data_IF_235650825575
#
_entry.id   IF_235650825575
#
_cell.length_a   1.000
_cell.length_b   1.000
_cell.length_c   1.000
_cell.angle_alpha   90.00
_cell.angle_beta   90.00
_cell.angle_gamma   90.00
#
_symmetry.space_group_name_H-M   'P 1'
#
loop_
_entity.id
_entity.type
_entity.pdbx_description
1 polymer ?
#
# COMPACT_ATOMS: atom_id res chain seq x y z
N UNK A 1 3.39 -31.03 -4.66
CA UNK A 1 2.98 -29.83 -4.42
C UNK A 1 3.00 -29.37 -3.34
N UNK A 2 3.99 -28.43 -3.04
CA UNK A 2 4.57 -27.44 -1.76
C UNK A 2 3.17 -27.42 -1.52
N UNK A 3 2.84 -27.19 -0.24
CA UNK A 3 1.80 -27.37 0.27
C UNK A 3 1.42 -25.85 0.63
N UNK A 4 0.16 -25.47 -0.27
CA UNK A 4 -0.20 -24.16 -0.63
C UNK A 4 -0.54 -23.48 0.98
N UNK A 5 -1.05 -24.31 2.08
CA UNK A 5 -0.84 -23.42 2.77
C UNK A 5 0.33 -22.99 3.74
N UNK A 6 1.59 -23.25 3.23
CA UNK A 6 2.86 -22.78 4.19
C UNK A 6 3.10 -21.45 3.34
N UNK A 7 2.69 -21.30 2.30
CA UNK A 7 2.97 -20.11 1.09
C UNK A 7 2.63 -18.33 2.02
N UNK A 8 4.23 -17.81 1.62
CA UNK A 8 3.88 -16.61 2.43
C UNK A 8 3.70 -15.58 1.26
N UNK A 9 2.24 -14.88 1.16
CA UNK A 9 1.99 -14.13 -0.13
C UNK A 9 2.45 -12.01 0.10
N UNK A 10 2.80 -11.73 -0.90
CA UNK A 10 3.45 -9.96 -0.42
C UNK A 10 2.50 -9.35 0.49
N UNK A 11 1.37 -10.12 0.64
CA UNK A 11 -0.17 -9.46 1.92
C UNK A 11 -0.12 -9.93 3.24
N UNK A 12 0.77 -10.95 3.54
CA UNK A 12 0.98 -11.72 4.49
C UNK A 12 -0.35 -12.07 5.34
N UNK A 13 -0.21 -11.40 6.89
CA UNK A 13 -1.59 -11.54 7.11
C UNK A 13 -2.11 -11.04 7.34
N UNK A 14 -4.15 -10.83 6.64
CA UNK A 14 -4.98 -9.94 6.68
C UNK A 14 -5.63 -9.57 7.99
N UNK A 15 -5.35 -8.55 8.42
CA UNK A 15 -6.91 -8.18 9.32
C UNK A 15 -8.27 -7.84 8.92
N UNK A 16 -9.35 -7.92 9.50
CA UNK A 16 -10.50 -7.74 9.23
C UNK A 16 -11.03 -9.22 8.49
N UNK A 17 -12.23 -8.83 8.34
CA UNK A 17 -13.37 -9.34 7.29
C UNK A 17 -13.85 -8.81 5.97
N UNK A 18 -13.79 -7.71 6.34
CA UNK A 18 -14.31 -6.92 4.82
C UNK A 18 -12.85 -5.94 4.24
N UNK A 19 -12.18 -6.15 3.41
CA UNK A 19 -11.19 -6.22 3.03
C UNK A 19 -11.05 -5.40 1.16
N UNK A 20 -9.89 -4.48 1.56
CA UNK A 20 -10.14 -3.88 -0.44
C UNK A 20 -8.60 -4.03 -0.51
N UNK A 21 -8.28 -5.08 -1.31
CA UNK A 21 -6.82 -4.65 -2.25
C UNK A 21 -6.89 -3.55 -3.36
N UNK A 22 -6.01 -2.92 -2.99
CA UNK A 22 -5.24 -1.48 -4.12
C UNK A 22 -4.19 -1.81 -4.76
N UNK A 23 -4.71 -1.99 -6.14
CA UNK A 23 -3.27 -2.18 -6.59
C UNK A 23 -2.69 -0.73 -7.82
N UNK A 24 -1.64 -0.50 -7.78
CA UNK A 24 -0.67 0.42 -8.68
C UNK A 24 -1.02 -0.19 -9.67
N UNK A 25 -1.72 0.53 -11.04
CA UNK A 25 -1.03 -0.18 -12.61
C UNK A 25 0.13 1.00 -13.02
N UNK A 26 0.63 1.45 -12.52
CA UNK A 26 1.33 2.62 -13.32
C UNK A 26 2.56 2.75 -14.08
N UNK A 27 3.19 2.78 -14.90
CA UNK A 27 3.99 2.22 -15.59
C UNK A 27 5.66 1.48 -15.00
N UNK A 28 5.74 2.49 -13.97
CA UNK A 28 6.81 1.73 -13.04
C UNK A 28 6.73 0.41 -12.44
N UNK A 29 5.16 -0.16 -12.15
CA UNK A 29 4.88 -1.45 -11.18
C UNK A 29 4.85 -2.28 -12.75
N UNK A 30 5.14 -2.05 -14.13
CA UNK A 30 4.80 -3.40 -15.28
C UNK A 30 5.83 -4.07 -15.02
N UNK A 31 6.43 -4.24 -14.65
CA UNK A 31 8.11 -5.05 -14.84
C UNK A 31 7.49 -5.68 -13.94
N UNK A 32 6.86 -5.59 -12.50
CA UNK A 32 6.33 -6.78 -11.65
C UNK A 32 4.51 -7.09 -11.18
N UNK A 33 3.96 -6.59 -12.41
CA UNK A 33 2.58 -6.69 -12.67
C UNK A 33 2.21 -8.30 -12.70
N UNK A 34 3.00 -9.23 -13.00
CA UNK A 34 2.72 -10.26 -13.47
C UNK A 34 2.77 -11.10 -11.85
N UNK A 35 3.74 -10.86 -11.22
CA UNK A 35 4.20 -11.87 -9.67
C UNK A 35 3.39 -10.93 -8.97
N UNK A 36 3.14 -9.75 -8.99
CA UNK A 36 2.18 -8.73 -8.04
C UNK A 36 0.44 -9.70 -8.10
N UNK A 37 0.13 -9.80 -9.18
CA UNK A 37 -0.74 -10.50 -9.91
C UNK A 37 -1.18 -12.05 -9.11
N UNK A 38 -0.25 -12.52 -9.23
CA UNK A 38 0.14 -14.23 -8.80
C UNK A 38 -0.27 -14.36 -7.52
N UNK A 39 0.79 -13.23 -6.63
CA UNK A 39 0.63 -13.32 -5.12
C UNK A 39 -0.40 -13.02 -4.52
N UNK A 40 -1.19 -11.75 -5.52
CA UNK A 40 -3.06 -11.46 -5.19
C UNK A 40 -3.64 -12.72 -5.05
N UNK A 41 -4.19 -13.57 -6.95
CA UNK A 41 -4.44 -14.38 -6.35
C UNK A 41 -4.43 -15.47 -5.56
N UNK A 42 -2.69 -15.95 -5.85
CA UNK A 42 -2.24 -17.26 -4.68
C UNK A 42 -3.03 -16.73 -3.19
N UNK A 43 -2.87 -15.24 -2.31
CA UNK A 43 -3.11 -14.79 -1.25
C UNK A 43 -5.03 -15.22 -1.36
N UNK A 44 -5.52 -14.77 -2.46
CA UNK A 44 -6.86 -14.84 -2.31
C UNK A 44 -7.52 -16.17 -2.17
N UNK A 45 -7.21 -17.20 -2.61
CA UNK A 45 -7.31 -18.73 -2.58
C UNK A 45 -6.92 -18.68 -1.18
N UNK A 46 -6.11 -18.54 -0.31
CA UNK A 46 -5.84 -19.04 0.27
C UNK A 46 -6.28 -18.49 1.95
N UNK A 47 -6.88 -17.28 1.35
CA UNK A 47 -8.19 -16.75 2.42
C UNK A 47 -9.51 -17.15 2.21
N UNK A 48 -9.74 -17.68 0.77
CA UNK A 48 -11.20 -18.47 0.70
C UNK A 48 -11.34 -20.22 1.80
N UNK A 49 -9.83 -20.42 1.29
CA UNK A 49 -9.84 -22.01 1.89
C UNK A 49 -9.83 -21.56 3.53
N UNK A 50 -9.58 -20.48 4.42
CA UNK A 50 -9.25 -20.07 5.77
C UNK A 50 -10.52 -19.55 6.45
N UNK A 51 -11.60 -18.22 5.69
CA UNK A 51 -11.66 -17.49 6.36
C UNK A 51 -13.19 -17.38 5.17
N UNK A 52 -14.14 -18.28 4.75
CA UNK A 52 -14.85 -18.38 4.33
C UNK A 52 -15.97 -16.87 4.07
N UNK A 53 -15.92 -16.27 5.34
CA UNK A 53 -16.81 -15.49 6.11
C UNK A 53 -16.68 -13.83 5.29
N UNK A 54 -15.33 -14.03 5.18
CA UNK A 54 -14.79 -12.65 4.56
C UNK A 54 -15.27 -12.19 3.35
N UNK A 55 -15.31 -10.89 3.26
CA UNK A 55 -15.42 -10.63 1.88
C UNK A 55 -14.43 -9.48 1.17
N UNK A 56 -14.23 -9.41 0.40
CA UNK A 56 -13.20 -8.52 -0.56
C UNK A 56 -13.58 -7.85 -2.05
N UNK A 57 -12.78 -6.91 -2.22
CA UNK A 57 -12.79 -6.23 -3.65
C UNK A 57 -11.43 -6.24 -3.92
N UNK A 58 -11.14 -6.04 -5.48
CA UNK A 58 -9.61 -5.55 -5.93
C UNK A 58 -9.63 -4.11 -6.65
N UNK A 59 -9.32 -3.34 -6.43
CA UNK A 59 -9.15 -1.84 -7.02
C UNK A 59 -7.49 -1.93 -7.67
N UNK A 60 -7.61 -1.71 -9.14
CA UNK A 60 -6.56 -1.01 -9.69
C UNK A 60 -6.38 0.29 -10.18
N UNK A 61 -5.15 0.76 -9.86
CA UNK A 61 -5.45 2.67 -9.88
C UNK A 61 -3.72 2.83 -10.61
N UNK A 62 -3.96 3.88 -11.57
CA UNK A 62 -3.45 4.68 -12.26
C UNK A 62 -3.37 6.12 -12.41
N UNK A 63 -3.66 6.94 -13.44
CA UNK A 63 -4.70 8.43 -13.90
C UNK A 63 -6.31 7.79 -13.28
N UNK A 64 -6.64 6.37 -13.56
CA UNK A 64 -7.72 5.84 -13.21
C UNK A 64 -7.86 4.90 -12.07
N UNK A 65 -9.12 4.89 -11.78
CA UNK A 65 -9.51 3.62 -10.49
C UNK A 65 -10.72 2.91 -11.07
N UNK A 66 -10.03 1.55 -11.22
CA UNK A 66 -10.72 0.57 -12.06
C UNK A 66 -11.50 -0.37 -10.81
N UNK A 67 -12.14 -0.93 -10.54
CA UNK A 67 -13.18 -1.93 -9.14
C UNK A 67 -13.59 -3.06 -9.80
N UNK A 68 -12.42 -4.42 -9.93
CA UNK A 68 -12.92 -5.82 -9.81
C UNK A 68 -14.61 -5.74 -9.55
N UNK A 69 -15.65 -5.61 -8.70
CA UNK A 69 -16.50 -5.39 -8.51
C UNK A 69 -17.05 -3.60 -7.60
N UNK A 70 -18.83 -3.86 -7.66
CA UNK A 70 -19.04 -2.62 -7.27
C UNK A 70 -19.33 -2.41 -5.95
N UNK A 71 -18.74 -3.97 -4.77
CA UNK A 71 -18.87 -3.77 -3.54
C UNK A 71 -18.01 -4.96 -3.42
N UNK A 72 -18.12 -5.27 -1.76
CA UNK A 72 -17.38 -6.57 -1.10
C UNK A 72 -17.78 -7.48 -1.36
N UNK A 73 -17.35 -8.50 -1.99
CA UNK A 73 -18.63 -10.00 -2.60
C UNK A 73 -17.18 -11.00 -1.69
N UNK A 74 -17.87 -12.39 -1.27
CA UNK A 74 -17.45 -13.47 -0.74
C UNK A 74 -16.60 -13.92 -1.86
N UNK A 75 -15.63 -14.45 -1.31
CA UNK A 75 -14.89 -15.45 -2.31
C UNK A 75 -15.44 -16.66 -2.64
N UNK A 76 -15.32 -16.72 -3.88
CA UNK A 76 -15.25 -18.36 -4.62
C UNK A 76 -14.52 -18.45 -5.97
N UNK A 77 -14.26 -19.90 -6.07
CA UNK A 77 -13.84 -20.81 -7.23
C UNK A 77 -14.05 -19.91 -8.56
N UNK A 78 -15.19 -19.66 -8.93
CA UNK A 78 -15.20 -18.66 -9.97
C UNK A 78 -14.94 -17.03 -9.92
N UNK A 79 -15.78 -16.49 -8.87
CA UNK A 79 -15.32 -15.08 -8.39
C UNK A 79 -13.55 -15.05 -8.54
N UNK A 80 -12.71 -15.86 -8.17
CA UNK A 80 -11.66 -15.88 -8.16
C UNK A 80 -10.70 -16.18 -9.62
N UNK A 81 -11.27 -17.22 -10.62
CA UNK A 81 -11.07 -17.33 -11.86
C UNK A 81 -11.55 -15.97 -12.73
N UNK A 82 -12.28 -15.45 -12.53
CA UNK A 82 -13.12 -14.06 -13.06
C UNK A 82 -11.71 -12.48 -12.68
N UNK A 83 -11.11 -13.02 -11.55
CA UNK A 83 -10.49 -12.17 -10.65
C UNK A 83 -9.27 -12.11 -11.50
N UNK A 84 -8.88 -13.76 -11.40
CA UNK A 84 -7.50 -13.78 -12.48
C UNK A 84 -7.73 -13.39 -14.17
N UNK A 85 -8.79 -13.40 -14.62
CA UNK A 85 -8.81 -13.04 -16.10
C UNK A 85 -9.30 -11.48 -16.61
N UNK A 86 -10.06 -10.96 -15.13
CA UNK A 86 -9.98 -9.15 -15.21
C UNK A 86 -8.20 -8.79 -15.07
N UNK A 87 -7.53 -9.14 -14.35
CA UNK A 87 -6.15 -8.69 -14.01
C UNK A 87 -5.07 -8.69 -15.16
N UNK A 88 -5.35 -10.21 -15.86
CA UNK A 88 -4.59 -10.47 -16.90
C UNK A 88 -5.05 -9.57 -18.24
N UNK A 89 -5.94 -8.93 -18.58
CA UNK A 89 -6.48 -8.10 -19.39
C UNK A 89 -6.29 -6.89 -19.40
N UNK A 90 -5.43 -6.20 -18.06
CA UNK A 90 -5.14 -5.06 -17.91
C UNK A 90 -4.28 -4.23 -18.83
N UNK A 91 -4.25 -3.43 -19.12
CA UNK A 91 -3.36 -2.73 -19.94
C UNK A 91 -2.54 -1.58 -19.02
N UNK A 92 -1.15 -0.89 -19.26
CA UNK A 92 -0.74 -0.25 -17.90
C UNK A 92 -0.72 1.02 -18.36
N UNK A 93 -1.10 1.99 -17.83
CA UNK A 93 -1.17 3.64 -17.98
C UNK A 93 0.06 3.89 -17.60
N UNK A 94 0.59 5.45 -17.36
CA UNK A 94 2.56 6.15 -17.14
C UNK A 94 2.26 6.82 -15.96
N UNK A 95 1.12 6.88 -15.19
CA UNK A 95 1.08 7.70 -14.28
C UNK A 95 0.28 7.22 -13.13
N UNK A 96 0.11 7.54 -11.87
CA UNK A 96 -0.39 7.16 -10.50
C UNK A 96 -1.13 8.09 -9.80
N UNK A 97 -2.34 8.37 -9.67
CA UNK A 97 -2.74 9.47 -8.82
C UNK A 97 -3.47 8.47 -7.26
N UNK A 98 -2.91 8.78 -6.08
CA UNK A 98 -3.56 7.79 -4.61
C UNK A 98 -4.45 8.53 -4.33
N UNK A 99 -4.70 9.87 -4.47
CA UNK A 99 -6.38 10.47 -3.58
C UNK A 99 -7.44 9.46 -4.27
N UNK A 100 -7.49 9.40 -5.66
CA UNK A 100 -8.77 8.71 -6.01
C UNK A 100 -8.42 7.45 -5.42
N UNK A 101 -8.35 6.66 -5.41
CA UNK A 101 -7.51 5.45 -5.59
C UNK A 101 -7.94 4.96 -3.81
N UNK A 102 -7.31 5.62 -2.73
CA UNK A 102 -7.41 5.69 -1.42
C UNK A 102 -9.31 5.94 -1.78
N UNK A 103 -9.51 7.19 -1.98
CA UNK A 103 -11.47 7.56 -1.77
C UNK A 103 -12.12 5.91 -1.99
N UNK A 104 -11.44 5.92 -2.65
CA UNK A 104 -12.75 4.59 -3.68
C UNK A 104 -12.50 3.16 -2.81
N UNK A 105 -11.25 2.91 -2.47
CA UNK A 105 -11.45 1.94 -1.33
C UNK A 105 -11.76 1.69 0.44
N UNK A 106 -11.96 3.38 0.28
CA UNK A 106 -12.26 3.46 2.02
C UNK A 106 -13.86 3.92 1.85
N UNK A 107 -14.79 4.01 0.71
CA UNK A 107 -15.80 4.49 0.62
C UNK A 107 -16.42 3.13 0.36
N UNK A 108 -15.83 2.13 -0.07
CA UNK A 108 -16.57 0.79 0.11
C UNK A 108 -17.50 0.12 1.16
N UNK A 109 -18.52 0.09 1.16
CA UNK A 109 -19.84 -0.38 2.06
C UNK A 109 -18.95 -1.34 3.38
N UNK A 110 -18.89 -1.10 4.93
CA UNK A 110 -18.18 -1.88 5.76
C UNK A 110 -17.13 -2.41 5.50
N UNK A 111 -16.26 -1.54 4.77
CA UNK A 111 -14.81 -2.19 4.56
C UNK A 111 -13.72 -1.88 6.16
N UNK A 112 -13.36 -2.21 6.54
CA UNK A 112 -12.22 -2.31 7.62
C UNK A 112 -10.92 -2.01 7.47
N UNK A 113 -10.31 -2.78 6.22
CA UNK A 113 -8.76 -2.09 6.08
C UNK A 113 -8.81 -2.54 4.68
N UNK A 114 -7.69 -1.76 4.50
CA UNK A 114 -7.21 -1.67 2.67
C UNK A 114 -5.77 -1.76 2.80
N UNK A 115 -5.35 -2.73 2.06
CA UNK A 115 -3.89 -3.34 1.54
C UNK A 115 -3.69 -2.49 0.19
N UNK A 116 -2.67 -1.67 0.50
CA UNK A 116 -2.21 -1.36 -0.75
C UNK A 116 -0.94 -1.35 -1.54
N UNK A 117 -0.68 -2.05 -2.55
CA UNK A 117 0.98 -2.39 -3.45
C UNK A 117 1.21 -1.36 -4.20
N UNK A 118 2.12 -1.07 -4.31
CA UNK A 118 2.62 0.58 -4.86
C UNK A 118 4.57 0.29 -5.48
N UNK A 119 4.81 0.83 -6.08
CA UNK A 119 6.17 1.58 -6.54
C UNK A 119 6.84 2.75 -5.66
N UNK A 120 5.26 3.45 -5.21
CA UNK A 120 5.41 4.64 -4.63
C UNK A 120 5.96 6.10 -5.77
N UNK A 121 6.27 6.08 -7.31
CA UNK A 121 7.00 6.95 -7.83
C UNK A 121 5.99 7.79 -8.20
N UNK A 122 4.31 7.71 -7.55
CA UNK A 122 3.76 8.84 -8.13
C UNK A 122 4.56 10.71 -7.82
N UNK A 123 4.66 11.33 -8.83
CA UNK A 123 5.13 12.30 -8.71
C UNK A 123 4.30 13.81 -8.48
N UNK A 124 3.36 13.37 -8.01
CA UNK A 124 1.88 14.56 -8.12
C UNK A 124 0.92 14.44 -6.99
N UNK A 125 1.14 13.96 -5.74
CA UNK A 125 0.38 13.94 -4.93
C UNK A 125 -0.05 15.45 -4.66
N UNK A 126 -0.75 16.11 -4.31
CA UNK A 126 -0.96 17.57 -3.95
C UNK A 126 -1.00 17.05 -2.25
N UNK A 127 -1.23 18.36 -1.70
CA UNK A 127 -1.93 18.41 -0.50
C UNK A 127 -2.89 17.82 -0.26
N UNK A 128 -4.17 17.97 -0.54
CA UNK A 128 -5.20 17.52 -0.28
C UNK A 128 -5.26 15.81 -0.28
N UNK A 129 -4.90 15.15 -0.47
CA UNK A 129 -4.47 13.99 -0.29
C UNK A 129 -4.81 13.48 1.55
N UNK A 130 -3.40 14.60 2.02
CA UNK A 130 -2.90 14.12 3.52
C UNK A 130 -4.11 15.31 4.10
N UNK A 131 -4.95 16.14 3.25
CA UNK A 131 -6.35 16.80 4.27
C UNK A 131 -7.31 15.34 4.46
N UNK A 132 -7.17 14.79 3.57
CA UNK A 132 -8.79 14.27 3.29
C UNK A 132 -8.02 12.73 3.99
N UNK A 133 -7.05 12.09 3.90
CA UNK A 133 -6.95 10.60 4.65
C UNK A 133 -7.53 10.72 5.84
N UNK A 134 -6.89 11.41 6.71
CA UNK A 134 -7.67 10.92 8.46
C UNK A 134 -9.30 10.55 8.29
N UNK A 135 -10.20 11.55 7.55
CA UNK A 135 -10.93 11.25 7.58
C UNK A 135 -11.72 10.46 6.66
N UNK A 136 -11.40 9.63 5.52
CA UNK A 136 -11.47 9.10 4.50
C UNK A 136 -10.63 7.54 5.63
N UNK A 137 -9.72 7.25 6.01
CA UNK A 137 -9.41 6.17 6.57
C UNK A 137 -10.83 6.11 8.23
N UNK A 138 -10.80 7.13 8.53
CA UNK A 138 -11.97 6.86 9.83
C UNK A 138 -11.59 5.90 10.73
N UNK A 139 -10.38 5.71 11.22
CA UNK A 139 -9.49 4.66 12.28
C UNK A 139 -9.56 3.11 11.34
N UNK A 140 -10.04 3.06 10.18
CA UNK A 140 -9.61 1.87 9.63
C UNK A 140 -8.19 2.05 9.18
N UNK A 141 -7.39 0.69 8.98
CA UNK A 141 -6.11 0.79 8.66
C UNK A 141 -5.81 0.37 7.55
N UNK A 142 -4.59 1.46 6.78
CA UNK A 142 -4.10 1.53 5.69
C UNK A 142 -2.41 0.33 5.73
N UNK A 143 -2.78 -0.79 4.90
CA UNK A 143 -1.34 -1.52 5.13
C UNK A 143 -1.11 -1.39 4.04
N UNK A 144 0.26 -0.81 3.68
CA UNK A 144 0.77 -0.02 2.22
C UNK A 144 2.02 -1.28 2.15
N UNK A 145 2.05 -1.41 1.02
CA UNK A 145 3.41 -2.58 0.71
C UNK A 145 3.91 -1.48 -0.26
N UNK A 146 5.12 -1.72 0.24
CA UNK A 146 6.10 -0.52 -1.32
C UNK A 146 6.73 -2.07 -1.92
N UNK A 147 6.78 -1.76 -3.33
CA UNK A 147 7.90 -2.66 -3.66
C UNK A 147 9.11 -2.09 -4.20
N UNK A 148 10.00 -2.76 -3.52
CA UNK A 148 11.65 -2.16 -3.68
C UNK A 148 12.44 -2.99 -4.39
N UNK A 149 13.08 -2.56 -5.57
CA UNK A 149 13.86 -3.49 -5.89
C UNK A 149 15.61 -3.04 -5.52
N UNK A 150 16.04 -4.68 -5.49
CA UNK A 150 17.44 -4.67 -5.15
C UNK A 150 17.77 -3.59 -4.00
N UNK A 151 17.05 -3.79 -2.82
CA UNK A 151 16.64 -2.37 -1.43
C UNK A 151 17.07 -0.81 -1.69
N UNK A 152 16.62 -0.77 -3.15
CA UNK A 152 17.04 0.67 -3.43
C UNK A 152 15.97 1.56 -3.10
N UNK A 153 15.72 2.06 -2.53
CA UNK A 153 15.00 2.77 -1.54
C UNK A 153 15.35 4.51 -1.74
N UNK A 154 14.29 5.07 -2.54
CA UNK A 154 13.94 6.17 -2.83
C UNK A 154 13.67 7.29 -1.84
N UNK A 155 14.42 8.39 -1.08
CA UNK A 155 13.87 8.83 -0.25
C UNK A 155 12.52 9.96 -0.01
N UNK A 156 12.67 10.56 -1.49
CA UNK A 156 11.17 10.99 -1.91
C UNK A 156 9.55 10.25 -1.96
N UNK A 157 9.99 8.83 -2.27
CA UNK A 157 8.95 7.47 -1.81
C UNK A 157 9.08 7.51 -0.55
N UNK A 158 9.73 6.90 0.12
CA UNK A 158 9.97 6.85 1.50
C UNK A 158 8.88 8.20 2.45
N UNK A 159 9.42 8.94 1.92
CA UNK A 159 8.54 10.68 3.07
C UNK A 159 7.20 10.29 2.57
N UNK A 160 7.02 10.15 0.97
CA UNK A 160 5.27 9.68 0.68
C UNK A 160 4.24 8.78 1.74
N UNK A 161 5.24 7.37 1.75
CA UNK A 161 5.06 6.92 2.43
C UNK A 161 4.54 6.80 3.57
N UNK A 162 5.62 7.34 4.42
CA UNK A 162 5.42 8.28 5.86
C UNK A 162 4.74 8.94 6.26
N UNK A 163 4.12 10.03 5.02
CA UNK A 163 3.05 10.42 5.26
C UNK A 163 1.58 10.29 4.88
N UNK A 164 1.65 8.84 4.12
CA UNK A 164 0.84 8.11 4.17
C UNK A 164 0.37 7.59 5.43
N UNK A 165 1.31 7.07 6.21
CA UNK A 165 1.35 6.44 7.24
C UNK A 165 0.96 7.11 8.64
N UNK A 166 1.47 8.29 8.63
CA UNK A 166 0.85 9.37 9.69
C UNK A 166 0.09 9.31 9.70
N UNK A 167 -0.83 10.21 8.45
CA UNK A 167 -2.27 10.80 8.45
C UNK A 167 -3.28 9.64 7.85
N UNK A 168 -3.34 8.60 8.03
CA UNK A 168 -4.17 7.34 8.44
C UNK A 168 -4.55 7.17 9.41
N UNK A 169 -3.59 8.16 10.54
CA UNK A 169 -4.13 7.86 11.94
C UNK A 169 -4.63 7.14 12.76
N UNK A 170 -4.49 5.80 12.16
CA UNK A 170 -4.69 3.97 12.84
C UNK A 170 -3.64 3.47 13.21
N UNK A 171 -3.77 3.07 14.79
CA UNK A 171 -2.63 2.34 15.25
C UNK A 171 -2.23 0.73 14.45
N UNK A 172 -2.88 0.63 13.72
CA UNK A 172 -2.94 -0.63 12.89
C UNK A 172 -2.65 -0.34 11.40
N UNK A 173 -2.36 0.72 11.19
CA UNK A 173 -1.64 1.24 10.00
C UNK A 173 -0.18 0.49 9.72
N UNK A 174 0.15 0.27 8.70
CA UNK A 174 1.47 -0.70 8.40
C UNK A 174 2.23 -0.18 6.71
N UNK A 175 3.06 -0.01 7.14
CA UNK A 175 4.06 0.03 5.66
C UNK A 175 5.01 -1.53 5.83
N UNK A 176 5.46 -1.99 4.98
CA UNK A 176 5.98 -2.78 4.65
C UNK A 176 6.49 -3.00 3.51
N UNK A 177 8.09 -3.08 3.72
CA UNK A 177 8.90 -2.90 2.27
C UNK A 177 8.65 -4.45 1.34
N UNK A 178 8.73 -4.97 0.53
CA UNK A 178 8.34 -6.03 -0.58
C UNK A 178 9.49 -6.04 -1.69
N UNK A 179 10.89 -6.50 -1.10
CA UNK A 179 12.02 -6.67 -1.90
C UNK A 179 11.84 -7.22 -2.68
N UNK A 180 11.87 -6.81 -3.80
CA UNK A 180 12.20 -7.78 -5.81
C UNK A 180 13.47 -8.19 -5.95
N UNK A 181 13.73 -9.21 -6.56
CA UNK A 181 14.62 -9.86 -6.73
C UNK A 181 14.39 -9.99 -8.42
N UNK A 182 15.45 -9.78 -9.54
CA UNK A 182 15.30 -9.78 -10.85
C UNK A 182 16.66 -11.68 -11.06
N UNK A 183 16.15 -12.36 -11.50
CA UNK A 183 16.70 -13.22 -11.41
C UNK A 183 16.87 -14.11 -13.30
N UNK A 184 17.67 -13.67 -14.28
CA UNK A 184 17.12 -13.53 -15.33
C UNK A 184 15.89 -13.08 -15.61
N UNK A 185 15.05 -13.47 -16.50
CA UNK A 185 13.53 -13.38 -16.69
C UNK A 185 12.53 -14.00 -15.29
N UNK A 186 12.93 -14.07 -14.10
CA UNK A 186 12.52 -14.28 -13.22
C UNK A 186 12.15 -13.13 -12.02
N UNK A 187 10.96 -12.51 -11.89
CA UNK A 187 11.00 -11.97 -10.95
C UNK A 187 10.41 -12.73 -9.73
N UNK A 188 11.28 -12.36 -8.34
CA UNK A 188 11.22 -13.08 -7.35
C UNK A 188 10.52 -12.37 -6.09
N UNK A 189 9.52 -12.38 -5.69
CA UNK A 189 9.27 -11.07 -4.63
C UNK A 189 9.33 -11.74 -3.23
N UNK A 190 10.02 -11.27 -2.00
CA UNK A 190 10.71 -11.86 -0.86
C UNK A 190 10.01 -10.69 0.13
N UNK A 191 8.72 -10.81 0.86
CA UNK A 191 8.48 -9.57 1.72
C UNK A 191 9.13 -9.93 2.79
N UNK A 192 9.84 -8.43 3.11
CA UNK A 192 10.36 -8.15 4.14
C UNK A 192 10.22 -8.59 5.65
N UNK A 193 10.49 -9.01 6.20
CA UNK A 193 9.90 -8.84 7.87
C UNK A 193 9.96 -7.92 8.23
N UNK A 194 10.84 -6.26 7.91
CA UNK A 194 10.54 -5.33 8.22
C UNK A 194 9.18 -4.67 8.04
N UNK A 195 8.48 -4.38 9.09
CA UNK A 195 7.48 -3.50 9.04
C UNK A 195 7.59 -2.41 10.59
N UNK A 196 7.69 -1.15 10.28
CA UNK A 196 7.52 -0.17 11.25
C UNK A 196 6.53 -0.08 12.15
N UNK A 197 6.23 -0.84 13.37
CA UNK A 197 5.31 0.32 14.07
C UNK A 197 5.32 1.43 14.37
N UNK A 198 3.95 2.51 13.84
CA UNK A 198 4.02 3.96 14.16
C UNK A 198 3.94 3.73 15.64
N UNK A 199 4.03 4.68 16.28
CA UNK A 199 3.45 5.19 17.81
C UNK A 199 2.12 5.89 17.28
N UNK A 200 1.64 5.96 18.12
CA UNK A 200 0.25 7.11 18.07
C UNK A 200 0.22 8.03 18.33
N UNK A 201 1.68 8.50 19.26
CA UNK A 201 1.90 10.36 19.26
C UNK A 201 2.31 10.56 18.14
N UNK A 202 3.02 9.94 17.31
CA UNK A 202 3.70 10.18 15.82
C UNK A 202 2.20 10.11 14.88
N UNK A 203 1.14 10.40 15.39
CA UNK A 203 -0.15 10.35 14.07
C UNK A 203 -0.01 11.98 13.86
N UNK A 204 -0.62 12.23 12.26
CA UNK A 204 -0.69 13.63 12.09
C UNK A 204 0.86 14.29 12.42
N UNK A 205 2.08 13.66 12.40
CA UNK A 205 3.24 14.36 12.57
C UNK A 205 3.87 13.52 11.63
N UNK A 206 3.87 14.17 10.33
CA UNK A 206 4.67 12.87 8.89
C UNK A 206 6.22 13.30 9.39
N UNK A 207 6.56 14.01 9.77
CA UNK A 207 8.09 14.50 9.54
C UNK A 207 8.80 13.24 10.39
N UNK A 208 8.06 13.40 11.85
CA UNK A 208 8.33 12.67 13.48
C UNK A 208 8.15 11.16 12.53
N UNK A 209 7.50 11.24 12.49
CA UNK A 209 6.64 9.15 11.48
C UNK A 209 7.85 9.28 10.49
N UNK A 210 8.60 10.15 9.58
CA UNK A 210 9.59 9.81 8.64
C UNK A 210 11.01 9.71 9.61
N UNK A 211 11.35 10.08 10.41
CA UNK A 211 12.28 10.34 11.31
C UNK A 211 12.02 8.66 11.83
N UNK A 212 11.16 8.34 12.36
CA UNK A 212 11.06 7.27 13.11
C UNK A 212 11.52 5.93 11.99
N UNK A 213 10.84 5.89 11.11
CA UNK A 213 10.77 4.80 10.19
C UNK A 213 12.10 4.42 9.86
N UNK A 214 12.78 5.87 8.88
CA UNK A 214 14.13 5.87 8.81
C UNK A 214 15.10 5.13 9.44
N UNK A 215 14.64 5.54 11.14
CA UNK A 215 15.62 5.00 11.95
C UNK A 215 15.69 3.73 12.28
N UNK A 216 14.37 2.86 12.36
CA UNK A 216 13.80 1.88 12.03
C UNK A 216 14.56 1.16 11.37
N UNK A 217 14.59 1.60 9.84
CA UNK A 217 14.83 0.86 8.78
C UNK A 217 16.10 0.58 8.69
N UNK A 218 17.28 1.93 8.91
CA UNK A 218 18.49 1.70 9.29
C UNK A 218 19.24 0.49 10.53
N UNK A 219 18.35 0.29 11.24
CA UNK A 219 18.66 -0.59 12.42
C UNK A 219 18.20 -1.71 12.11
N UNK A 220 17.03 -2.29 11.58
CA UNK A 220 17.07 -3.24 10.81
C UNK A 220 18.02 -3.79 9.66
N UNK A 221 18.77 -3.11 8.89
CA UNK A 221 19.44 -3.46 7.96
C UNK A 221 20.99 -3.79 8.30
N UNK A 222 20.81 -2.81 9.51
CA UNK A 222 22.68 -3.04 10.45
C UNK A 222 22.61 -4.07 10.66
N UNK A 223 21.27 -5.08 11.26
CA UNK A 223 21.28 -6.41 11.92
C UNK A 223 21.43 -6.95 11.18
N UNK A 224 21.38 -7.18 9.10
CA UNK A 224 21.40 -8.35 8.67
C UNK A 224 22.93 -7.85 7.80
N UNK A 225 23.47 -7.37 8.17
CA UNK A 225 25.01 -6.75 7.59
C UNK A 225 26.05 -7.48 8.82
N UNK A 226 25.53 -7.26 10.09
CA UNK A 226 26.17 -8.20 11.00
C UNK A 226 25.96 -9.88 11.59
N UNK A 227 24.87 -10.73 10.56
CA UNK A 227 24.71 -11.67 10.82
C UNK A 227 25.74 -12.43 10.12
N UNK A 228 26.07 -13.78 11.19
CA UNK A 228 27.67 -14.20 10.69
C UNK A 228 27.57 -15.34 9.57
N UNK A 229 27.51 -14.60 8.34
CA UNK A 229 27.38 -16.31 7.12
C UNK A 229 27.26 -15.24 5.32
N UNK A 230 27.66 -13.85 5.47
CA UNK A 230 26.86 -13.51 4.16
C UNK A 230 28.53 -12.96 3.67
N UNK A 231 29.43 -13.35 3.04
CA UNK A 231 30.43 -13.06 2.45
C UNK A 231 30.27 -11.47 1.36
N UNK A 232 31.07 -10.40 1.67
CA UNK A 232 30.68 -9.28 1.09
C UNK A 232 31.10 -8.61 -0.65
N UNK A 233 29.87 -8.83 -0.74
CA UNK A 233 30.07 -8.78 -2.80
C UNK A 233 28.67 -7.18 -2.95
N UNK A 234 28.94 -6.06 -3.34
CA UNK A 234 28.23 -5.22 -3.39
C UNK A 234 28.47 -3.97 -2.65
N UNK A 235 28.84 -3.34 -3.09
CA UNK A 235 28.41 -1.60 -2.34
C UNK A 235 26.81 -1.28 -2.58
N UNK A 236 26.38 -1.42 -1.48
CA UNK A 236 25.04 -0.62 -0.96
C UNK A 236 25.10 0.84 -0.72
N UNK A 237 24.61 1.41 -1.57
CA UNK A 237 24.77 2.86 -0.86
C UNK A 237 24.91 3.60 0.28
N UNK A 238 25.54 4.28 1.11
CA UNK A 238 25.70 4.52 2.32
C UNK A 238 25.11 6.08 2.44
N UNK A 239 23.33 5.59 3.41
CA UNK A 239 22.57 6.92 3.22
C UNK A 239 23.75 7.98 4.31
N UNK A 240 23.74 9.13 3.37
CA UNK A 240 24.72 9.82 4.12
C UNK A 240 23.50 10.57 5.55
N UNK A 241 23.52 10.67 6.30
CA UNK A 241 22.22 11.34 7.16
C UNK A 241 22.39 13.00 7.55
N UNK A 242 23.01 13.51 6.65
CA UNK A 242 23.42 14.80 6.32
C UNK A 242 21.97 15.33 5.52
N UNK A 243 21.67 14.61 4.48
CA UNK A 243 20.35 15.05 3.59
C UNK A 243 19.21 15.18 3.86
N UNK A 244 19.25 13.69 5.24
CA UNK A 244 18.30 14.08 6.45
C UNK A 244 17.41 14.92 6.95
N UNK A 245 18.16 15.99 7.04
CA UNK A 245 18.13 17.30 8.32
C UNK A 245 17.78 18.62 7.59
N UNK A 246 18.14 18.45 6.07
CA UNK A 246 17.80 20.57 5.39
C UNK A 246 16.80 19.95 4.39
N UNK A 247 15.71 19.86 5.04
CA UNK A 247 14.61 20.66 3.53
C UNK A 247 13.63 21.25 4.78
N UNK A 248 14.02 22.63 5.04
CA UNK A 248 12.76 23.49 5.10
C UNK A 248 11.43 23.50 4.42
N UNK A 249 11.10 22.61 4.62
CA UNK A 249 9.10 22.86 4.01
C UNK A 249 8.86 23.98 4.79
N UNK A 250 8.03 25.03 3.83
CA UNK A 250 6.87 25.96 4.11
C UNK A 250 6.02 25.43 5.45
N UNK A 251 6.07 26.06 6.65
CA UNK A 251 5.18 25.48 7.52
C UNK A 251 3.73 25.49 6.72
N UNK A 252 3.42 23.88 6.61
CA UNK A 252 1.97 23.54 6.48
C UNK A 252 1.15 24.06 7.85
N UNK A 253 0.53 24.73 8.48
CA UNK A 253 -0.02 25.03 9.55
C UNK A 253 -0.41 24.16 10.52
N UNK A 254 0.03 24.12 11.95
CA UNK A 254 0.11 22.64 12.75
C UNK A 254 -1.81 23.09 13.36
N UNK A 255 -2.44 22.33 12.27
CA UNK A 255 -4.15 22.57 13.14
C UNK A 255 -4.30 21.60 14.37
N UNK A 256 -5.28 21.91 15.32
CA UNK A 256 -4.89 21.55 16.63
C UNK A 256 -6.30 19.95 16.13
N UNK A 257 -5.88 18.83 16.28
CA UNK A 257 -6.90 17.74 16.01
C UNK A 257 -7.78 17.94 16.95
N UNK A 258 -8.77 18.38 16.92
CA UNK A 258 -9.91 18.44 17.81
C UNK A 258 -10.98 17.13 17.29
N UNK A 259 -11.16 16.20 18.43
CA UNK A 259 -11.93 15.25 18.61
C UNK A 259 -12.84 15.65 18.04
N UNK A 260 -13.56 14.60 16.89
CA UNK A 260 -14.21 14.67 15.88
C UNK A 260 -15.08 13.24 16.52
N UNK A 261 -16.68 13.87 17.15
CA UNK A 261 -17.09 12.58 17.60
C UNK A 261 -18.36 12.08 16.03
N UNK A 262 -17.76 10.68 16.22
CA UNK A 262 -19.00 9.86 15.73
C UNK A 262 -20.41 9.88 15.12
N UNK A 263 -20.97 10.92 14.07
CA UNK A 263 -22.45 11.13 13.83
C UNK A 263 -22.32 11.94 12.59
N UNK A 264 -22.51 11.05 11.63
CA UNK A 264 -23.46 11.64 10.24
C UNK A 264 -22.55 12.69 8.71
N UNK A 265 -21.92 11.63 8.33
CA UNK A 265 -21.07 12.34 6.60
C UNK A 265 -22.55 11.40 5.94
N UNK A 266 -23.05 12.00 4.98
CA UNK A 266 -24.14 11.26 3.86
C UNK A 266 -23.25 11.56 2.63
N UNK A 267 -22.95 10.50 2.29
CA UNK A 267 -21.73 10.00 1.18
C UNK A 267 -22.98 10.16 -0.69
N UNK A 268 -24.00 10.75 -0.39
CA UNK A 268 -24.48 10.43 -1.69
C UNK A 268 -24.51 11.99 -2.68
N UNK A 269 -23.67 12.91 -1.33
CA UNK A 269 -23.12 14.26 -2.64
C UNK A 269 -21.95 14.17 -3.00
N UNK A 270 -21.38 12.94 -3.23
CA UNK A 270 -19.49 13.01 -3.93
C UNK A 270 -20.02 12.03 -5.09
N UNK A 271 -20.87 11.75 -5.38
CA UNK A 271 -21.54 10.51 -7.03
C UNK A 271 -22.21 11.36 -7.81
N UNK A 272 -21.27 12.67 -8.34
CA UNK A 272 -22.26 13.18 -10.01
C UNK A 272 -20.96 14.15 -10.47
N UNK A 273 -19.85 13.12 -10.43
CA UNK A 273 -18.94 13.45 -12.01
C UNK A 273 -18.51 12.54 -12.53
N UNK A 274 -18.80 12.45 -14.06
CA UNK A 274 -18.84 11.86 -15.14
C UNK A 274 -19.32 10.48 -15.31
N UNK A 275 -20.34 10.42 -16.08
CA UNK A 275 -20.83 9.72 -16.85
C UNK A 275 -20.66 9.96 -18.05
N UNK A 276 -19.47 10.27 -19.01
CA UNK A 276 -19.80 10.34 -20.47
C UNK A 276 -20.04 9.24 -21.26
N UNK A 277 -21.17 9.36 -21.76
CA UNK A 277 -21.47 8.35 -22.74
C UNK A 277 -21.47 8.78 -24.45
N UNK A 278 -20.07 7.73 -24.15
CA UNK A 278 -19.65 7.92 -26.02
C UNK A 278 -20.89 6.64 -26.64
N UNK A 279 -21.33 7.54 -27.74
CA UNK A 279 -22.33 7.37 -28.72
C UNK A 279 -21.63 5.99 -29.27
#
# INVERSE_FOLDING_TARGET
MKDLRSRVTLFGRVEGNNVVFCIDRSGSINKYWDVVCTHLVEHICLLEARRKQMRFNVIVFDDHVECFRSKLIRFSPLIIFELRKWLQNMAHASTSYLLPAIMAAFTQPFVEAVYMVTVGTSALEGPELFHHLPVLCNSRPLHSKLLVENNNLHMKVLRLMAKLTAYSCCANSSLCLVNVHFRGVFVHINPSKWSPVIPSQLFGKPNDCLQHIVRSWISWNTRISEAPGISKEGEGVKVAISDCLSTTETKCGELPLRFFNSRTLNYSALFDVQQVRVK
#
